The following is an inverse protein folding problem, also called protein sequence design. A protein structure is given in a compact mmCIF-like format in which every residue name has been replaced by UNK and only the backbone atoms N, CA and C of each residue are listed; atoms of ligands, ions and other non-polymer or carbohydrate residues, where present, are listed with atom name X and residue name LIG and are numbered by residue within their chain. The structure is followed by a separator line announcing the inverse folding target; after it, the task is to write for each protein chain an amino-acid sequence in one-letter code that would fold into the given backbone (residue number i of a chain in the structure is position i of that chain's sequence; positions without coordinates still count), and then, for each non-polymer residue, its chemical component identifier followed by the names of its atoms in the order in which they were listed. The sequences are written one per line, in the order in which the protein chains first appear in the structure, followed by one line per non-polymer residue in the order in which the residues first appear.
data_IF_125260549646
#
_entry.id   IF_125260549646
#
_cell.length_a   1.000
_cell.length_b   1.000
_cell.length_c   1.000
_cell.angle_alpha   90.00
_cell.angle_beta   90.00
_cell.angle_gamma   90.00
#
_symmetry.space_group_name_H-M   'P 1'
#
loop_
_entity.id
_entity.type
_entity.pdbx_description
1 polymer ?
#
# COMPACT_ATOMS: atom_id res chain seq x y z
N UNK A 1 29.31 -54.32 20.73
CA UNK A 1 29.36 -54.26 21.88
C UNK A 1 31.36 -54.71 21.94
N UNK A 2 31.82 -53.34 21.12
CA UNK A 2 33.37 -53.59 21.13
C UNK A 2 33.68 -53.59 22.60
N UNK A 3 34.67 -54.48 23.21
CA UNK A 3 35.59 -54.60 24.25
C UNK A 3 36.49 -53.65 24.14
N UNK A 4 36.10 -52.90 25.35
CA UNK A 4 36.47 -51.15 25.16
C UNK A 4 37.82 -51.90 26.84
N UNK A 5 39.05 -51.98 26.06
CA UNK A 5 40.33 -52.44 26.91
C UNK A 5 40.57 -51.74 27.90
N UNK A 6 40.76 -51.93 29.06
CA UNK A 6 41.28 -51.46 30.14
C UNK A 6 42.97 -50.57 29.89
N UNK A 7 43.10 -49.94 29.70
CA UNK A 7 44.58 -49.31 29.24
C UNK A 7 45.30 -49.13 30.99
N UNK A 8 45.51 -50.13 31.59
CA UNK A 8 46.56 -49.86 32.70
C UNK A 8 47.41 -49.24 32.84
N UNK A 9 48.35 -48.33 33.57
CA UNK A 9 49.40 -47.95 33.41
C UNK A 9 49.60 -46.38 33.28
N UNK A 10 48.58 -45.63 32.54
CA UNK A 10 48.39 -44.46 32.18
C UNK A 10 47.54 -43.53 32.98
N UNK A 11 48.33 -41.94 33.70
CA UNK A 11 47.34 -41.33 34.49
C UNK A 11 46.00 -40.53 33.77
N UNK A 12 45.09 -40.53 34.63
CA UNK A 12 44.14 -39.75 34.80
C UNK A 12 44.13 -38.71 34.23
N UNK A 13 43.04 -38.38 32.97
CA UNK A 13 43.59 -37.03 32.71
C UNK A 13 43.49 -35.66 33.35
N UNK A 14 42.64 -36.15 34.34
CA UNK A 14 42.05 -34.85 35.24
C UNK A 14 42.62 -35.11 36.75
N UNK A 15 43.09 -35.88 36.88
CA UNK A 15 43.69 -36.02 38.77
C UNK A 15 45.22 -36.71 38.41
N UNK A 16 45.63 -37.03 37.37
CA UNK A 16 46.96 -37.79 37.52
C UNK A 16 47.92 -38.65 38.23
N UNK A 17 46.22 -39.50 38.86
CA UNK A 17 46.56 -40.53 39.16
C UNK A 17 46.56 -41.73 38.67
N UNK A 18 47.27 -43.32 38.34
CA UNK A 18 47.94 -44.09 37.95
C UNK A 18 46.58 -44.74 38.37
N UNK A 19 45.46 -45.32 37.74
CA UNK A 19 44.45 -46.18 37.41
C UNK A 19 43.66 -47.05 36.50
N UNK A 20 42.93 -47.40 36.61
CA UNK A 20 42.30 -48.18 35.35
C UNK A 20 41.60 -46.95 35.33
N UNK A 21 41.88 -46.87 34.06
CA UNK A 21 40.93 -45.54 32.97
C UNK A 21 40.05 -46.13 32.17
N UNK A 22 38.97 -45.65 32.17
CA UNK A 22 37.65 -45.81 31.20
C UNK A 22 37.43 -44.57 30.31
N UNK A 23 37.30 -44.82 28.75
CA UNK A 23 36.55 -43.68 27.95
C UNK A 23 35.40 -43.31 28.31
N UNK A 24 35.32 -41.58 27.89
CA UNK A 24 34.28 -41.18 28.83
C UNK A 24 32.67 -41.13 27.68
N UNK A 25 32.07 -41.90 27.29
CA UNK A 25 30.77 -42.33 26.59
C UNK A 25 30.20 -40.56 25.77
N UNK A 26 30.54 -39.64 26.40
CA UNK A 26 30.19 -38.22 25.87
C UNK A 26 31.49 -37.13 25.50
N UNK A 27 32.76 -37.50 25.89
CA UNK A 27 33.79 -36.54 25.25
C UNK A 27 34.69 -37.66 25.09
N UNK A 28 36.03 -37.09 24.56
CA UNK A 28 37.74 -37.71 24.11
C UNK A 28 38.12 -37.90 25.03
N UNK A 29 37.78 -37.49 26.42
CA UNK A 29 38.45 -37.84 27.84
C UNK A 29 38.72 -39.41 28.53
N UNK A 30 40.10 -39.13 28.89
CA UNK A 30 39.88 -41.01 29.41
C UNK A 30 40.17 -40.66 30.86
N UNK A 31 39.25 -41.17 31.60
CA UNK A 31 39.15 -40.35 33.14
C UNK A 31 38.73 -42.04 33.72
N UNK A 32 39.91 -41.76 35.27
CA UNK A 32 39.16 -43.03 36.43
C UNK A 32 38.16 -43.12 36.75
N UNK A 33 37.50 -43.98 37.47
CA UNK A 33 36.30 -44.45 38.21
C UNK A 33 35.36 -42.89 38.35
N UNK A 34 36.21 -42.16 39.65
CA UNK A 34 36.03 -40.99 40.52
C UNK A 34 35.63 -39.75 39.58
N UNK A 35 36.58 -39.90 38.78
CA UNK A 35 36.59 -38.60 37.56
C UNK A 35 35.47 -38.25 36.88
N UNK A 36 35.40 -39.69 35.98
CA UNK A 36 34.23 -39.94 35.42
C UNK A 36 32.49 -39.57 35.73
N UNK A 37 32.94 -40.49 37.63
CA UNK A 37 31.32 -39.97 37.59
C UNK A 37 31.32 -38.29 38.34
N UNK A 38 32.32 -37.77 38.57
CA UNK A 38 32.11 -36.36 38.96
C UNK A 38 32.13 -35.51 37.58
N UNK A 39 32.64 -36.07 36.36
CA UNK A 39 32.63 -35.50 34.89
C UNK A 39 31.52 -35.87 34.60
N UNK A 40 30.19 -36.65 34.89
CA UNK A 40 29.53 -36.99 34.30
C UNK A 40 28.18 -36.17 35.43
N UNK A 41 28.13 -36.31 36.54
CA UNK A 41 27.32 -34.64 37.51
C UNK A 41 27.58 -33.50 37.09
N UNK A 42 28.74 -33.24 36.60
CA UNK A 42 29.16 -31.95 36.33
C UNK A 42 28.45 -31.38 34.65
N UNK A 43 28.70 -32.43 34.01
CA UNK A 43 28.03 -32.28 32.95
C UNK A 43 26.48 -31.97 32.95
N UNK A 44 26.16 -32.94 33.55
CA UNK A 44 24.21 -32.94 33.79
C UNK A 44 23.93 -31.52 34.60
N UNK A 45 24.50 -30.98 35.44
CA UNK A 45 24.48 -29.85 36.07
C UNK A 45 24.34 -28.45 34.79
N UNK A 46 25.21 -28.40 34.17
CA UNK A 46 25.40 -27.51 33.13
C UNK A 46 23.95 -27.63 31.61
N UNK A 47 24.16 -29.08 31.68
CA UNK A 47 22.99 -29.38 30.75
C UNK A 47 21.34 -28.82 31.55
N UNK A 48 21.34 -29.23 33.07
CA UNK A 48 20.09 -28.77 33.25
C UNK A 48 19.96 -27.21 33.90
N UNK A 49 21.11 -26.52 33.50
CA UNK A 49 21.36 -24.59 33.39
C UNK A 49 20.90 -24.76 32.43
N UNK A 50 21.76 -24.92 31.32
CA UNK A 50 20.84 -24.63 30.07
C UNK A 50 19.81 -24.79 29.79
N UNK A 51 18.69 -25.78 30.14
CA UNK A 51 17.45 -26.16 29.90
C UNK A 51 16.47 -25.01 30.75
N UNK A 52 17.17 -25.21 31.99
CA UNK A 52 16.61 -24.09 32.67
C UNK A 52 16.40 -22.09 32.04
N UNK A 53 17.53 -21.83 31.40
CA UNK A 53 17.84 -20.63 30.62
C UNK A 53 17.19 -20.80 29.29
N UNK A 54 16.94 -21.63 28.86
CA UNK A 54 16.29 -21.57 27.61
C UNK A 54 14.76 -21.55 27.71
N UNK A 55 14.27 -22.32 29.18
CA UNK A 55 12.79 -22.56 29.28
C UNK A 55 12.19 -21.12 30.05
N UNK A 56 13.19 -21.29 30.71
CA UNK A 56 12.76 -19.70 31.56
C UNK A 56 12.95 -18.33 31.33
N UNK A 57 13.73 -18.27 30.33
CA UNK A 57 14.31 -16.88 29.84
C UNK A 57 13.96 -16.47 28.26
N UNK A 58 14.67 -17.67 27.59
CA UNK A 58 14.49 -17.52 26.01
C UNK A 58 13.15 -17.70 25.31
N UNK A 59 12.64 -18.77 25.73
CA UNK A 59 11.57 -19.42 25.40
C UNK A 59 10.42 -18.15 25.84
N UNK A 60 10.04 -17.35 26.66
CA UNK A 60 9.40 -16.21 27.04
C UNK A 60 9.56 -15.62 26.21
N UNK A 61 10.85 -14.80 25.99
CA UNK A 61 11.18 -13.66 25.45
C UNK A 61 11.27 -13.94 24.09
N UNK A 62 10.90 -14.90 23.77
CA UNK A 62 10.55 -15.45 21.72
C UNK A 62 8.97 -15.42 21.71
N UNK A 63 7.78 -15.61 22.70
CA UNK A 63 7.09 -16.28 22.53
C UNK A 63 6.27 -14.70 22.97
N UNK A 64 7.04 -13.77 23.47
CA UNK A 64 6.52 -12.24 23.71
C UNK A 64 7.26 -11.19 22.75
N UNK A 65 8.02 -11.32 21.93
CA UNK A 65 8.55 -10.91 20.54
C UNK A 65 7.43 -11.14 19.49
N UNK A 66 7.32 -12.64 19.73
CA UNK A 66 5.99 -13.09 18.30
C UNK A 66 4.89 -12.67 18.70
N UNK A 67 4.24 -12.32 19.50
CA UNK A 67 2.90 -11.72 20.33
C UNK A 67 3.17 -10.27 20.07
N UNK A 68 4.06 -9.42 20.11
CA UNK A 68 4.16 -8.35 19.66
C UNK A 68 4.42 -7.62 18.20
N UNK A 69 4.89 -8.70 17.49
CA UNK A 69 5.23 -9.06 16.10
C UNK A 69 4.00 -8.92 15.22
N UNK A 70 3.06 -9.89 16.19
CA UNK A 70 1.62 -9.99 15.41
C UNK A 70 0.59 -9.08 15.49
N UNK A 71 0.86 -8.23 16.75
CA UNK A 71 0.07 -6.68 17.01
C UNK A 71 0.55 -5.90 16.42
N UNK A 72 2.13 -5.75 15.29
CA UNK A 72 2.34 -5.23 14.60
C UNK A 72 1.88 -5.01 12.92
N UNK A 73 1.87 -6.04 13.01
CA UNK A 73 0.82 -6.91 11.70
C UNK A 73 -0.48 -6.30 11.82
N UNK A 74 -1.12 -6.93 12.36
CA UNK A 74 -2.62 -6.82 12.85
C UNK A 74 -2.66 -4.90 12.69
N UNK A 75 -2.00 -3.72 13.30
CA UNK A 75 -2.01 -2.65 13.73
C UNK A 75 -1.80 -1.98 12.13
N UNK A 76 -0.58 -2.75 11.12
CA UNK A 76 -0.05 -2.73 9.41
C UNK A 76 -1.26 -2.56 8.87
N UNK A 77 -2.32 -3.63 9.30
CA UNK A 77 -3.34 -3.86 8.07
C UNK A 77 -4.06 -3.28 8.22
N UNK A 78 -4.44 -3.05 9.65
CA UNK A 78 -5.71 -1.96 9.57
C UNK A 78 -5.07 -0.43 9.14
N UNK A 79 -3.89 0.17 9.39
CA UNK A 79 -3.49 1.23 8.88
C UNK A 79 -4.06 1.33 7.25
N UNK A 80 -2.91 0.34 6.54
CA UNK A 80 -3.62 -0.03 5.36
C UNK A 80 -5.00 0.19 4.47
N UNK A 81 -5.95 -0.78 5.61
CA UNK A 81 -6.89 -0.69 5.02
C UNK A 81 -7.21 0.99 5.03
N UNK A 82 -7.07 1.41 6.07
CA UNK A 82 -7.99 2.90 6.62
C UNK A 82 -7.49 3.96 5.46
N UNK A 83 -6.43 3.95 5.58
CA UNK A 83 -5.49 4.66 4.02
C UNK A 83 -5.76 4.74 2.39
N UNK A 84 -6.19 3.40 2.30
CA UNK A 84 -6.72 2.41 1.18
C UNK A 84 -8.19 3.21 1.15
N UNK A 85 -8.80 3.12 1.94
CA UNK A 85 -10.66 4.16 1.93
C UNK A 85 -10.23 5.73 1.82
N UNK A 86 -9.43 6.10 2.81
CA UNK A 86 -9.25 7.54 2.19
C UNK A 86 -8.81 8.21 1.05
N UNK A 87 -8.10 6.98 0.73
CA UNK A 87 -7.37 7.41 -0.96
C UNK A 87 -8.77 7.31 -2.03
N UNK A 88 -10.01 6.25 -1.72
CA UNK A 88 -11.17 5.68 -2.57
C UNK A 88 -12.22 7.35 -2.06
N UNK A 89 -12.35 7.49 -0.74
CA UNK A 89 -12.68 8.93 -0.65
C UNK A 89 -12.61 10.13 -1.80
N UNK A 90 -10.87 10.10 -1.15
CA UNK A 90 -11.07 11.59 -1.79
C UNK A 90 -10.96 11.41 -3.32
N UNK A 91 -10.91 10.56 -4.06
CA UNK A 91 -10.75 10.07 -5.28
C UNK A 91 -12.53 10.40 -5.30
N UNK A 92 -13.24 9.99 -4.71
CA UNK A 92 -14.75 9.82 -5.39
C UNK A 92 -15.19 11.69 -5.04
N UNK A 93 -14.41 12.15 -4.59
CA UNK A 93 -14.85 13.88 -4.50
C UNK A 93 -14.03 14.30 -5.40
N UNK A 94 -12.81 13.97 -5.56
CA UNK A 94 -12.27 15.04 -7.00
C UNK A 94 -13.06 13.97 -8.05
N UNK A 95 -13.78 13.09 -8.38
CA UNK A 95 -14.92 12.65 -9.55
C UNK A 95 -15.61 13.54 -9.57
N UNK A 96 -16.22 13.86 -8.48
CA UNK A 96 -17.65 14.30 -8.75
C UNK A 96 -17.31 15.76 -8.58
N UNK A 97 -16.32 16.20 -8.02
CA UNK A 97 -15.98 17.74 -8.49
C UNK A 97 -16.15 18.16 -10.11
N UNK A 98 -15.26 16.94 -10.97
CA UNK A 98 -14.79 16.96 -11.77
C UNK A 98 -15.97 16.96 -13.10
N UNK A 99 -17.13 16.16 -12.36
CA UNK A 99 -18.30 15.94 -13.41
C UNK A 99 -19.24 17.18 -13.10
N UNK A 100 -19.37 18.42 -12.19
CA UNK A 100 -19.81 19.31 -11.52
C UNK A 100 -19.40 20.36 -12.36
N UNK A 101 -18.48 20.79 -12.05
CA UNK A 101 -17.56 21.36 -13.18
C UNK A 101 -18.00 21.40 -14.72
N UNK A 102 -17.69 20.14 -15.26
CA UNK A 102 -17.91 19.76 -16.80
C UNK A 102 -19.67 20.14 -17.02
N UNK A 103 -20.39 19.67 -16.37
CA UNK A 103 -21.52 19.93 -16.45
C UNK A 103 -21.96 21.83 -16.46
N UNK A 104 -21.55 22.53 -15.39
CA UNK A 104 -21.46 23.76 -15.41
C UNK A 104 -20.75 24.39 -16.45
N UNK A 105 -20.09 23.85 -17.21
CA UNK A 105 -19.32 24.63 -18.39
C UNK A 105 -20.08 23.99 -19.64
N UNK A 106 -20.85 22.82 -19.51
CA UNK A 106 -21.78 23.08 -20.59
C UNK A 106 -22.87 24.03 -20.65
N UNK A 107 -23.29 23.89 -19.55
CA UNK A 107 -24.37 25.05 -19.15
C UNK A 107 -24.05 26.55 -19.69
N UNK A 108 -23.01 26.73 -19.67
CA UNK A 108 -22.50 28.14 -19.89
C UNK A 108 -22.14 28.39 -21.09
N UNK A 109 -21.63 27.43 -21.82
CA UNK A 109 -21.41 27.54 -23.35
C UNK A 109 -23.03 27.40 -23.86
N UNK A 110 -24.12 26.08 -23.45
CA UNK A 110 -25.40 26.70 -24.36
C UNK A 110 -26.27 28.07 -24.13
N UNK A 111 -25.43 28.72 -22.97
CA UNK A 111 -26.60 29.29 -22.33
C UNK A 111 -25.71 30.85 -23.67
N UNK A 112 -24.57 31.20 -23.63
CA UNK A 112 -24.02 31.84 -24.34
C UNK A 112 -24.09 31.71 -25.82
N UNK A 113 -24.29 30.07 -26.51
CA UNK A 113 -24.90 29.82 -27.44
C UNK A 113 -26.45 30.68 -27.90
N UNK A 114 -27.49 30.00 -27.41
CA UNK A 114 -28.75 30.59 -26.87
C UNK A 114 -28.68 32.24 -27.40
N UNK A 115 -27.71 32.90 -26.59
CA UNK A 115 -27.91 33.97 -26.54
C UNK A 115 -27.45 34.75 -28.05
N UNK A 116 -26.42 34.20 -28.12
CA UNK A 116 -25.56 34.74 -29.48
C UNK A 116 -26.71 34.58 -30.63
N UNK A 117 -27.91 33.14 -30.67
CA UNK A 117 -28.90 32.75 -31.51
C UNK A 117 -29.97 34.11 -31.50
N UNK A 118 -30.35 33.90 -30.67
CA UNK A 118 -31.41 35.43 -30.35
C UNK A 118 -30.80 36.38 -30.84
N UNK A 119 -29.71 36.98 -30.80
CA UNK A 119 -29.42 38.29 -31.31
C UNK A 119 -28.96 38.11 -32.64
N UNK A 120 -28.88 37.09 -33.68
CA UNK A 120 -28.42 36.96 -34.93
C UNK A 120 -30.18 36.60 -35.47
N UNK A 121 -31.22 35.64 -34.90
CA UNK A 121 -32.59 35.97 -34.91
C UNK A 121 -33.08 37.39 -34.85
N UNK A 122 -33.43 38.36 -33.91
CA UNK A 122 -33.34 39.63 -34.14
C UNK A 122 -32.87 39.98 -35.17
N UNK A 123 -31.36 40.66 -35.57
CA UNK A 123 -30.94 40.70 -36.42
C UNK A 123 -31.57 40.67 -38.29
N UNK A 124 -31.77 39.50 -38.23
CA UNK A 124 -32.04 38.89 -39.35
C UNK A 124 -33.82 39.29 -39.49
N UNK A 125 -34.32 39.32 -38.39
CA UNK A 125 -35.94 39.96 -38.80
C UNK A 125 -35.90 41.71 -39.05
N UNK A 126 -34.84 42.23 -38.41
CA UNK A 126 -34.37 43.60 -38.69
C UNK A 126 -34.26 44.10 -40.49
N UNK A 127 -33.44 42.96 -40.95
CA UNK A 127 -33.11 42.88 -42.47
C UNK A 127 -33.91 42.77 -43.33
N UNK A 128 -34.80 41.49 -42.94
CA UNK A 128 -36.17 41.58 -43.25
C UNK A 128 -37.16 42.33 -43.51
N UNK A 129 -36.94 43.44 -42.56
CA UNK A 129 -37.57 44.62 -42.89
C UNK A 129 -37.95 45.38 -43.37
N UNK A 130 -36.23 45.61 -43.57
CA UNK A 130 -35.66 46.72 -43.93
C UNK A 130 -35.78 45.93 -45.69
N UNK A 131 -35.40 44.92 -45.92
CA UNK A 131 -35.45 44.72 -47.36
C UNK A 131 -37.35 44.93 -48.08
N UNK A 132 -38.10 44.62 -46.90
CA UNK A 132 -39.39 44.90 -47.60
C UNK A 132 -39.94 46.42 -47.59
N UNK A 133 -39.07 47.52 -47.08
CA UNK A 133 -39.03 48.83 -47.19
C UNK A 133 -38.47 48.86 -48.33
N UNK A 134 -37.57 48.78 -48.77
CA UNK A 134 -36.86 48.94 -50.13
C UNK A 134 -37.20 48.57 -50.80
N UNK A 135 -38.22 47.19 -50.83
CA UNK A 135 -38.93 46.40 -52.40
C UNK A 135 -40.53 47.72 -52.09
N UNK A 136 -40.72 47.98 -51.39
CA UNK A 136 -41.94 49.11 -51.48
C UNK A 136 -40.95 50.34 -52.14
N UNK A 137 -39.93 50.91 -51.55
CA UNK A 137 -39.56 52.27 -51.98
C UNK A 137 -39.06 52.02 -53.20
N UNK A 138 -38.40 50.69 -54.28
CA UNK A 138 -38.46 50.67 -55.42
C UNK A 138 -39.79 50.52 -56.46
N UNK A 139 -40.85 49.81 -55.63
CA UNK A 139 -42.10 49.83 -56.43
C UNK A 139 -42.60 51.03 -56.46
N UNK A 140 -42.27 52.21 -55.55
CA UNK A 140 -43.13 53.77 -55.81
C UNK A 140 -41.74 54.44 -56.54
N UNK A 141 -40.75 54.04 -56.70
CA UNK A 141 -40.18 54.51 -57.75
C UNK A 141 -40.35 54.40 -58.83
N UNK A 142 -40.91 53.24 -59.40
CA UNK A 142 -41.07 52.44 -60.60
C UNK A 142 -42.64 53.43 -61.09
N UNK A 143 -43.50 53.94 -60.09
CA UNK A 143 -45.09 54.08 -60.40
C UNK A 143 -44.73 55.55 -61.32
N UNK A 144 -43.69 56.29 -60.28
CA UNK A 144 -43.51 57.59 -60.30
C UNK A 144 -42.52 57.77 -61.86
N UNK A 145 -41.72 57.00 -62.55
CA UNK A 145 -40.89 57.35 -63.40
C UNK A 145 -42.14 56.51 -64.52
N UNK A 146 -43.25 55.35 -64.59
CA UNK A 146 -44.09 55.80 -65.76
C UNK A 146 -45.24 56.86 -65.58
N UNK A 147 -45.71 57.36 -64.34
CA UNK A 147 -46.05 59.06 -64.06
C UNK A 147 -45.82 59.62 -65.78
N UNK A 148 -44.26 60.11 -65.13
CA UNK A 148 -43.05 60.92 -65.81
C UNK A 148 -43.47 60.77 -67.24
N UNK A 149 -43.22 59.71 -67.92
CA UNK A 149 -43.32 59.14 -69.26
C UNK A 149 -44.35 59.32 -69.76
N UNK A 150 -45.49 58.95 -69.34
CA UNK A 150 -46.94 59.79 -69.96
C UNK A 150 -47.16 60.85 -69.91
N UNK A 151 -46.60 61.63 -69.24
CA UNK A 151 -46.76 63.45 -69.24
C UNK A 151 -45.85 64.24 -70.79
N UNK A 152 -45.14 63.16 -71.27
CA UNK A 152 -44.39 63.69 -72.40
C UNK A 152 -44.83 62.94 -73.71
#
# INVERSE_FOLDING_TARGET
MDDVKPTTGSPCEECSTTSELQDCGHCSKKLCADCCAKHLQDLKQEVAKLCDTLNTETGPTLENQAEKIALLMSKLSNTKQELSQKLQDAHDVLVTQIHDLRERSIELVNKVEQNSLSDIDEQITEIDTLLARIDTVCAKSADIEKERVSII
#
